data_IF_805547460793
#
_entry.id   IF_805547460793
#
_cell.length_a   1.000
_cell.length_b   1.000
_cell.length_c   1.000
_cell.angle_alpha   90.00
_cell.angle_beta   90.00
_cell.angle_gamma   90.00
#
_symmetry.space_group_name_H-M   'P 1'
#
loop_
_entity.id
_entity.type
_entity.pdbx_description
1 polymer ?
#
# COMPACT_ATOMS: atom_id res chain seq x y z
N UNK A 1 -10.88 -17.55 -24.66
CA UNK A 1 -9.60 -18.29 -24.40
C UNK A 1 -8.65 -17.12 -24.46
N UNK A 2 -8.38 -16.17 -23.31
CA UNK A 2 -7.02 -15.74 -23.75
C UNK A 2 -5.55 -16.37 -24.00
N UNK A 3 -4.75 -16.02 -24.43
CA UNK A 3 -3.53 -17.12 -25.00
C UNK A 3 -3.01 -16.48 -23.15
N UNK A 4 -2.75 -17.52 -22.68
CA UNK A 4 -1.83 -17.72 -21.58
C UNK A 4 -0.34 -17.66 -21.50
N UNK A 5 0.06 -17.04 -20.95
CA UNK A 5 1.15 -16.47 -21.37
C UNK A 5 2.52 -18.03 -21.34
N UNK A 6 3.33 -17.87 -22.10
CA UNK A 6 4.17 -19.46 -22.01
C UNK A 6 4.80 -19.81 -20.65
N UNK A 7 5.31 -18.28 -20.29
CA UNK A 7 6.14 -18.31 -18.85
C UNK A 7 4.92 -18.78 -17.80
N UNK A 8 4.00 -18.42 -18.07
CA UNK A 8 3.13 -19.31 -16.76
C UNK A 8 3.21 -20.79 -16.80
N UNK A 9 2.97 -21.15 -18.13
CA UNK A 9 2.53 -22.76 -18.39
C UNK A 9 4.18 -23.52 -17.73
N UNK A 10 5.11 -22.66 -18.02
CA UNK A 10 6.94 -23.10 -17.75
C UNK A 10 6.50 -23.40 -16.44
N UNK A 11 6.15 -22.45 -15.34
CA UNK A 11 6.06 -22.13 -13.70
C UNK A 11 5.32 -23.64 -13.87
N UNK A 12 4.20 -23.50 -14.30
CA UNK A 12 3.40 -24.81 -13.42
C UNK A 12 3.93 -26.09 -13.82
N UNK A 13 4.64 -26.25 -15.08
CA UNK A 13 5.49 -27.64 -15.47
C UNK A 13 6.71 -27.79 -14.61
N UNK A 14 7.20 -27.27 -14.09
CA UNK A 14 8.27 -27.07 -13.45
C UNK A 14 7.95 -27.33 -11.86
N UNK A 15 6.75 -26.72 -11.28
CA UNK A 15 5.98 -27.54 -10.03
C UNK A 15 5.32 -28.45 -10.18
N UNK A 16 4.86 -28.62 -11.03
CA UNK A 16 4.21 -29.93 -11.12
C UNK A 16 5.02 -31.14 -11.54
N UNK A 17 6.08 -31.03 -11.92
CA UNK A 17 7.31 -31.89 -12.12
C UNK A 17 7.44 -32.47 -10.98
N UNK A 18 7.12 -32.67 -9.69
CA UNK A 18 7.82 -33.09 -8.75
C UNK A 18 6.86 -33.65 -7.92
N UNK A 19 5.44 -33.27 -8.26
CA UNK A 19 4.27 -34.42 -7.41
C UNK A 19 2.89 -33.92 -7.80
N UNK A 20 2.18 -35.04 -7.96
CA UNK A 20 0.77 -35.43 -8.43
C UNK A 20 -0.23 -34.41 -7.80
N UNK A 21 -1.14 -33.47 -8.42
CA UNK A 21 -2.13 -33.11 -7.73
C UNK A 21 -1.96 -32.14 -6.33
N UNK A 22 -0.78 -32.26 -5.75
CA UNK A 22 -0.99 -31.11 -4.44
C UNK A 22 0.53 -30.51 -4.34
N UNK A 23 0.46 -29.12 -4.49
CA UNK A 23 1.99 -28.35 -4.64
C UNK A 23 1.74 -27.84 -3.23
N UNK A 24 3.31 -27.69 -2.71
CA UNK A 24 3.42 -26.81 -1.51
C UNK A 24 3.58 -25.21 -1.34
N UNK A 25 3.31 -24.26 -0.67
CA UNK A 25 3.34 -23.25 -0.52
C UNK A 25 5.50 -22.93 -0.81
N UNK A 26 5.87 -23.26 -0.24
CA UNK A 26 7.52 -23.52 -0.10
C UNK A 26 8.02 -23.76 -1.32
N UNK A 27 7.03 -24.93 -2.33
CA UNK A 27 7.82 -24.78 -3.67
C UNK A 27 7.14 -23.61 -4.47
N UNK A 28 6.05 -22.68 -4.31
CA UNK A 28 6.16 -21.65 -5.01
C UNK A 28 6.81 -21.04 -4.45
N UNK A 29 7.28 -20.24 -2.98
CA UNK A 29 7.90 -19.42 -2.72
C UNK A 29 9.29 -19.71 -3.10
N UNK A 30 9.88 -20.75 -3.23
CA UNK A 30 11.17 -20.66 -3.71
C UNK A 30 11.56 -20.76 -5.37
N UNK A 31 10.41 -21.00 -5.93
CA UNK A 31 10.36 -20.67 -7.50
C UNK A 31 10.51 -19.04 -7.57
N UNK A 32 9.41 -18.30 -6.72
CA UNK A 32 9.04 -16.95 -6.68
C UNK A 32 10.60 -16.37 -6.23
N UNK A 33 11.50 -16.95 -5.54
CA UNK A 33 12.76 -16.67 -4.84
C UNK A 33 13.83 -16.36 -5.94
N UNK A 34 13.12 -17.90 -6.85
CA UNK A 34 14.93 -18.29 -7.76
C UNK A 34 14.59 -17.56 -9.04
N UNK A 35 13.86 -16.68 -9.47
CA UNK A 35 12.88 -16.21 -10.71
C UNK A 35 12.62 -14.67 -10.54
N UNK A 36 12.73 -14.38 -9.04
CA UNK A 36 12.40 -12.65 -8.97
C UNK A 36 11.16 -12.54 -9.83
N UNK A 37 9.82 -13.49 -9.53
CA UNK A 37 8.81 -12.47 -9.88
C UNK A 37 8.24 -11.82 -9.27
N UNK A 38 7.60 -10.99 -9.68
CA UNK A 38 6.34 -9.77 -9.45
C UNK A 38 5.35 -10.34 -8.67
N UNK A 39 4.75 -9.26 -7.56
CA UNK A 39 3.56 -9.59 -6.89
C UNK A 39 2.73 -9.66 -8.29
N UNK A 40 2.41 -9.59 -9.30
CA UNK A 40 1.58 -9.66 -9.78
C UNK A 40 1.34 -10.78 -10.90
N UNK A 41 2.81 -11.58 -11.09
CA UNK A 41 3.22 -12.51 -11.31
C UNK A 41 3.03 -13.65 -10.52
N UNK A 42 3.26 -13.44 -9.16
CA UNK A 42 2.88 -14.64 -8.29
C UNK A 42 0.86 -14.75 -7.81
N UNK A 43 0.19 -13.62 -8.33
CA UNK A 43 -1.21 -13.46 -7.87
C UNK A 43 -1.55 -14.29 -9.44
N UNK A 44 -0.96 -14.51 -11.07
CA UNK A 44 -1.32 -14.47 -12.28
C UNK A 44 -1.00 -16.56 -11.99
N UNK A 45 -0.04 -16.73 -11.20
CA UNK A 45 0.62 -18.20 -10.99
C UNK A 45 -0.33 -18.93 -9.81
N UNK A 46 -1.16 -18.46 -9.03
CA UNK A 46 -2.05 -19.09 -8.15
C UNK A 46 -3.27 -19.28 -8.43
N UNK A 47 -3.81 -18.08 -9.88
CA UNK A 47 -5.16 -18.19 -10.55
C UNK A 47 -5.21 -19.09 -11.26
N UNK A 48 -3.97 -19.51 -11.93
CA UNK A 48 -3.49 -20.45 -12.74
C UNK A 48 -3.68 -21.72 -12.45
N UNK A 49 -2.71 -21.63 -11.36
CA UNK A 49 -2.63 -23.17 -10.24
C UNK A 49 -4.41 -24.20 -9.57
N UNK A 50 -5.35 -22.74 -9.06
CA UNK A 50 -6.28 -22.65 -9.05
C UNK A 50 -7.24 -23.29 -10.12
N UNK A 51 -7.29 -22.99 -11.54
CA UNK A 51 -7.70 -22.82 -12.90
C UNK A 51 -7.36 -24.24 -13.17
N UNK A 52 -6.27 -24.99 -13.01
CA UNK A 52 -5.98 -26.15 -13.54
C UNK A 52 -5.96 -27.14 -12.40
N UNK A 53 -7.26 -26.95 -11.18
CA UNK A 53 -7.46 -27.97 -10.54
C UNK A 53 -6.32 -28.71 -9.22
N UNK A 54 -5.37 -27.75 -9.24
CA UNK A 54 -4.07 -28.64 -8.40
C UNK A 54 -4.52 -27.44 -6.98
N UNK A 55 -4.36 -28.75 -5.78
CA UNK A 55 -4.67 -28.38 -4.36
C UNK A 55 -2.76 -27.52 -4.07
N UNK A 56 -3.37 -26.18 -3.48
CA UNK A 56 -1.98 -25.35 -2.95
C UNK A 56 -2.28 -26.17 -1.53
N UNK A 57 -0.98 -26.95 -1.03
CA UNK A 57 -1.03 -27.17 0.06
C UNK A 57 -0.11 -26.12 1.18
N UNK A 58 -0.57 -25.07 2.36
CA UNK A 58 0.33 -24.68 3.25
C UNK A 58 0.27 -25.10 4.35
N UNK A 59 0.30 -26.49 4.17
CA UNK A 59 0.58 -27.23 5.65
C UNK A 59 2.02 -27.36 6.27
N UNK A 60 3.13 -26.98 5.19
CA UNK A 60 3.80 -27.48 6.20
C UNK A 60 5.09 -26.30 6.43
N UNK A 61 4.30 -25.22 6.76
CA UNK A 61 4.61 -24.30 7.73
C UNK A 61 3.53 -23.66 8.82
N UNK A 62 2.65 -24.84 8.73
CA UNK A 62 1.89 -24.65 9.80
C UNK A 62 2.83 -24.08 11.37
N UNK A 63 2.85 -23.57 12.30
CA UNK A 63 3.23 -22.82 13.24
C UNK A 63 1.71 -23.19 14.42
N UNK A 64 2.08 -23.78 15.41
CA UNK A 64 1.23 -23.29 16.69
C UNK A 64 0.39 -22.84 16.42
N UNK A 65 0.83 -21.13 16.46
CA UNK A 65 -0.16 -20.34 16.31
C UNK A 65 -1.24 -20.17 14.83
N UNK A 66 -0.46 -21.09 13.95
CA UNK A 66 -1.43 -21.24 12.72
C UNK A 66 -2.44 -22.40 13.41
N UNK A 67 -2.32 -23.50 14.01
CA UNK A 67 -3.25 -24.65 14.51
C UNK A 67 -3.92 -23.77 15.66
N UNK A 68 -3.57 -22.51 16.52
CA UNK A 68 -4.46 -22.02 17.23
C UNK A 68 -5.45 -20.74 16.60
N UNK A 69 -5.00 -20.50 15.94
CA UNK A 69 -5.65 -19.99 14.77
C UNK A 69 -6.51 -20.61 13.48
N UNK A 70 -6.34 -21.91 13.45
CA UNK A 70 -7.14 -22.70 12.79
C UNK A 70 -8.33 -23.34 13.61
N UNK A 71 -8.22 -23.44 14.86
CA UNK A 71 -9.01 -23.81 15.79
C UNK A 71 -9.59 -22.44 16.34
N UNK A 72 -9.06 -21.50 16.57
CA UNK A 72 -10.04 -19.70 16.61
C UNK A 72 -10.98 -19.97 15.20
N UNK A 73 -10.78 -20.58 14.16
CA UNK A 73 -11.59 -20.54 12.75
C UNK A 73 -12.67 -21.32 13.10
N UNK A 74 -12.31 -22.85 13.93
CA UNK A 74 -13.52 -23.63 14.75
C UNK A 74 -14.47 -23.11 15.52
N UNK A 75 -13.74 -22.18 16.43
CA UNK A 75 -14.28 -21.35 17.30
C UNK A 75 -15.19 -20.06 16.89
N UNK A 76 -14.81 -19.86 15.72
CA UNK A 76 -15.53 -18.13 14.71
C UNK A 76 -16.88 -19.24 13.91
N UNK A 77 -16.47 -20.13 14.06
CA UNK A 77 -18.24 -20.87 12.45
C UNK A 77 -18.56 -21.15 14.11
N UNK A 78 -18.37 -21.79 15.34
CA UNK A 78 -19.02 -21.99 16.03
C UNK A 78 -19.89 -20.67 17.06
N UNK A 79 -19.19 -19.77 17.23
CA UNK A 79 -19.50 -18.26 17.76
C UNK A 79 -20.20 -17.46 16.42
N UNK A 80 -19.85 -17.52 15.23
CA UNK A 80 -20.50 -17.07 14.38
C UNK A 80 -21.97 -18.16 14.41
N UNK A 81 -21.77 -18.90 13.65
CA UNK A 81 -23.43 -19.87 14.54
C UNK A 81 -24.27 -19.38 15.99
N UNK A 82 -23.78 -19.50 16.70
CA UNK A 82 -24.43 -18.90 17.85
C UNK A 82 -24.98 -17.06 17.35
N UNK A 83 -23.72 -16.22 17.44
CA UNK A 83 -24.32 -15.27 17.17
C UNK A 83 -25.48 -14.97 16.28
N UNK A 84 -25.38 -15.78 15.16
CA UNK A 84 -26.78 -16.04 14.12
C UNK A 84 -27.73 -16.61 14.99
N UNK A 85 -28.10 -16.84 15.93
CA UNK A 85 -29.40 -17.41 16.65
C UNK A 85 -29.53 -16.29 17.39
N UNK A 86 -28.28 -15.43 18.06
CA UNK A 86 -29.41 -14.62 18.78
C UNK A 86 -30.06 -13.52 18.21
N UNK A 87 -30.66 -13.11 18.83
CA UNK A 87 -31.66 -12.15 18.59
C UNK A 87 -31.08 -10.91 18.52
N UNK A 88 -30.43 -10.09 17.35
CA UNK A 88 -30.11 -8.33 17.93
C UNK A 88 -30.68 -7.83 19.34
N UNK A 89 -30.19 -7.56 20.25
CA UNK A 89 -30.87 -7.04 21.51
C UNK A 89 -31.46 -5.67 20.44
N UNK A 90 -33.04 -5.75 21.08
CA UNK A 90 -33.64 -4.58 21.04
C UNK A 90 -33.01 -3.03 21.10
N UNK A 91 -32.37 -2.35 20.30
CA UNK A 91 -32.09 -1.10 20.68
C UNK A 91 -33.17 -0.03 20.78
N UNK A 92 -33.24 -0.08 21.90
CA UNK A 92 -34.13 1.32 21.94
C UNK A 92 -34.03 2.42 21.13
N UNK A 93 -35.33 2.89 20.60
CA UNK A 93 -35.59 3.84 19.39
C UNK A 93 -35.44 5.05 19.74
N UNK A 94 -34.38 5.31 20.87
CA UNK A 94 -33.72 6.60 21.45
C UNK A 94 -32.53 6.81 21.13
N UNK A 95 -32.25 6.06 20.00
CA UNK A 95 -30.37 6.14 19.64
C UNK A 95 -30.70 7.55 18.65
N UNK A 96 -29.87 8.49 19.14
CA UNK A 96 -29.42 9.71 18.02
C UNK A 96 -28.56 9.40 16.63
N UNK A 97 -29.19 10.26 15.70
CA UNK A 97 -28.78 9.74 14.35
C UNK A 97 -27.33 9.78 13.86
N UNK A 98 -26.66 9.84 14.98
CA UNK A 98 -24.89 10.61 14.53
C UNK A 98 -24.44 9.11 14.83
N UNK A 99 -24.74 8.21 14.58
CA UNK A 99 -23.65 7.06 14.36
C UNK A 99 -24.04 6.19 13.22
N UNK A 100 -22.99 6.25 12.12
CA UNK A 100 -22.91 5.82 11.50
C UNK A 100 -22.75 4.25 11.38
N UNK A 101 -22.28 3.72 11.72
CA UNK A 101 -21.82 2.59 12.20
C UNK A 101 -23.27 1.66 13.12
N UNK A 102 -24.21 2.16 14.09
CA UNK A 102 -24.79 1.96 14.38
C UNK A 102 -26.29 1.59 13.45
N UNK A 103 -26.45 2.94 12.81
CA UNK A 103 -26.91 2.54 11.66
C UNK A 103 -26.77 1.58 10.37
N UNK A 104 -25.98 1.25 9.80
CA UNK A 104 -25.26 0.24 9.37
C UNK A 104 -25.87 -0.54 9.78
N UNK A 105 -25.50 -1.24 10.95
CA UNK A 105 -25.67 -2.74 12.09
C UNK A 105 -27.20 -2.94 12.05
N UNK A 106 -27.76 -1.19 12.12
CA UNK A 106 -29.60 -1.83 12.36
C UNK A 106 -30.16 -2.32 10.89
N UNK A 107 -29.38 -1.84 9.91
CA UNK A 107 -29.78 -2.08 8.37
C UNK A 107 -29.75 -3.51 8.39
N UNK A 108 -28.48 -4.24 8.46
CA UNK A 108 -28.28 -5.16 7.95
C UNK A 108 -28.83 -6.57 8.84
N UNK A 109 -29.36 -6.09 10.21
CA UNK A 109 -29.74 -6.81 11.43
C UNK A 109 -31.30 -7.15 10.97
N UNK A 110 -31.94 -6.02 10.08
CA UNK A 110 -33.07 -6.54 9.62
C UNK A 110 -33.53 -7.68 8.44
N UNK A 111 -32.01 -7.99 8.17
CA UNK A 111 -32.56 -8.88 7.34
C UNK A 111 -32.22 -9.87 7.48
N UNK A 112 -33.14 -11.14 6.66
CA UNK A 112 -33.18 -12.60 7.64
C UNK A 112 -31.97 -13.28 7.01
N UNK A 113 -31.61 -14.50 8.19
CA UNK A 113 -30.26 -15.37 7.40
C UNK A 113 -30.89 -16.23 6.62
N UNK A 114 -30.13 -16.91 5.61
CA UNK A 114 -30.04 -18.07 4.75
C UNK A 114 -30.06 -19.34 5.32
N UNK A 115 -30.98 -20.08 5.11
CA UNK A 115 -31.23 -21.53 5.15
C UNK A 115 -29.99 -21.74 4.34
N UNK A 116 -30.08 -23.44 4.26
CA UNK A 116 -29.30 -23.84 3.32
C UNK A 116 -29.71 -24.80 2.18
N UNK A 117 -30.24 -24.60 2.23
CA UNK A 117 -31.47 -25.23 1.56
C UNK A 117 -31.76 -23.75 0.15
N UNK A 118 -32.05 -22.49 0.67
CA UNK A 118 -31.92 -20.88 0.23
C UNK A 118 -30.52 -21.03 -0.64
N UNK A 119 -29.43 -21.27 0.06
CA UNK A 119 -28.38 -20.88 -0.42
C UNK A 119 -27.96 -21.58 -1.60
N UNK A 120 -28.55 -22.56 -1.49
CA UNK A 120 -28.27 -23.74 -2.85
C UNK A 120 -29.23 -23.08 -3.99
N UNK A 121 -30.56 -23.06 -4.05
CA UNK A 121 -31.25 -22.21 -4.65
C UNK A 121 -30.77 -20.84 -5.28
N UNK A 122 -30.13 -20.19 -4.57
CA UNK A 122 -29.60 -18.42 -5.07
C UNK A 122 -28.35 -19.27 -5.94
N UNK A 123 -27.35 -20.28 -5.36
CA UNK A 123 -26.18 -20.54 -6.14
C UNK A 123 -26.55 -20.80 -7.35
N UNK A 124 -27.82 -22.09 -7.88
CA UNK A 124 -28.13 -22.30 -8.87
C UNK A 124 -28.80 -20.96 -10.00
N UNK A 125 -29.62 -20.12 -9.39
CA UNK A 125 -29.74 -19.45 -9.97
C UNK A 125 -28.73 -18.20 -10.77
N UNK A 126 -27.62 -17.63 -9.73
CA UNK A 126 -26.13 -17.52 -10.17
C UNK A 126 -25.74 -18.42 -11.46
N UNK A 127 -25.26 -19.64 -11.32
CA UNK A 127 -24.74 -20.15 -12.05
C UNK A 127 -25.31 -20.07 -13.33
N UNK A 128 -26.71 -20.58 -13.64
CA UNK A 128 -27.84 -20.02 -14.60
C UNK A 128 -27.58 -19.17 -15.33
N UNK A 129 -27.28 -17.69 -15.17
CA UNK A 129 -27.31 -16.31 -15.65
C UNK A 129 -26.02 -16.21 -16.02
N UNK A 130 -24.96 -16.64 -15.59
CA UNK A 130 -23.43 -17.04 -15.76
C UNK A 130 -23.44 -17.57 -17.07
N UNK A 131 -23.70 -18.90 -17.85
CA UNK A 131 -24.02 -19.19 -18.67
C UNK A 131 -23.67 -18.25 -19.81
N UNK A 132 -23.15 -18.48 -21.15
CA UNK A 132 -22.87 -17.80 -22.47
C UNK A 132 -23.91 -17.61 -22.70
N UNK A 133 -25.18 -18.45 -23.27
CA UNK A 133 -26.75 -18.28 -24.10
C UNK A 133 -27.35 -17.94 -22.95
N UNK A 134 -27.14 -17.72 -21.52
CA UNK A 134 -28.51 -17.28 -20.69
C UNK A 134 -29.20 -16.00 -21.49
N UNK A 135 -30.64 -16.55 -21.09
CA UNK A 135 -31.26 -14.76 -21.28
C UNK A 135 -31.79 -14.08 -20.94
N UNK A 136 -32.23 -12.83 -21.18
CA UNK A 136 -31.78 -11.28 -20.38
C UNK A 136 -32.78 -11.85 -18.93
N UNK A 137 -33.60 -12.32 -18.89
CA UNK A 137 -34.55 -12.75 -18.03
C UNK A 137 -33.27 -13.40 -16.76
N UNK A 138 -32.80 -14.56 -17.34
CA UNK A 138 -31.81 -15.09 -16.63
C UNK A 138 -30.57 -14.27 -15.88
N UNK A 139 -30.23 -13.54 -16.57
CA UNK A 139 -28.94 -12.72 -16.02
C UNK A 139 -29.66 -12.09 -15.08
N UNK A 140 -31.07 -11.28 -14.93
CA UNK A 140 -31.91 -10.68 -14.19
C UNK A 140 -31.70 -10.92 -13.27
N UNK A 141 -32.30 -12.27 -12.92
CA UNK A 141 -32.22 -13.47 -12.08
C UNK A 141 -31.32 -13.55 -11.29
N UNK A 142 -29.94 -13.81 -12.01
CA UNK A 142 -28.96 -13.86 -11.74
C UNK A 142 -28.34 -12.88 -10.65
N UNK A 143 -28.51 -11.78 -11.30
CA UNK A 143 -28.02 -10.33 -10.50
C UNK A 143 -29.04 -10.40 -9.53
N UNK A 144 -30.25 -10.22 -9.59
CA UNK A 144 -31.16 -10.48 -8.12
C UNK A 144 -30.46 -11.43 -7.36
N UNK A 145 -30.58 -12.91 -7.45
CA UNK A 145 -30.10 -13.45 -6.65
C UNK A 145 -28.49 -13.50 -6.02
N UNK A 146 -27.63 -13.14 -6.63
CA UNK A 146 -25.84 -12.29 -6.22
C UNK A 146 -26.41 -11.51 -4.80
N UNK A 147 -27.10 -10.53 -5.08
CA UNK A 147 -27.33 -9.24 -4.29
C UNK A 147 -28.05 -10.26 -3.04
N UNK A 148 -29.17 -10.73 -3.22
CA UNK A 148 -29.64 -11.26 -2.00
C UNK A 148 -28.52 -12.29 -1.60
N UNK A 149 -27.95 -13.11 -1.84
CA UNK A 149 -26.77 -13.81 -1.18
C UNK A 149 -25.28 -12.79 -0.92
N UNK A 150 -25.35 -11.74 -1.19
CA UNK A 150 -24.56 -11.40 -1.05
C UNK A 150 -25.06 -10.40 0.98
N UNK A 151 -26.45 -9.74 0.19
CA UNK A 151 -27.08 -8.92 1.54
C UNK A 151 -27.16 -9.92 2.89
N UNK A 152 -27.66 -10.87 2.59
CA UNK A 152 -27.86 -12.40 4.12
C UNK A 152 -26.72 -12.33 4.65
N UNK A 153 -25.43 -12.44 4.05
CA UNK A 153 -24.47 -12.63 4.48
C UNK A 153 -23.51 -11.12 5.11
N UNK A 154 -24.04 -10.55 4.80
CA UNK A 154 -23.19 -9.20 5.48
C UNK A 154 -22.90 -9.31 6.96
N UNK A 155 -23.76 -10.11 8.09
CA UNK A 155 -23.76 -10.29 9.53
C UNK A 155 -22.38 -10.85 9.41
N UNK A 156 -21.48 -12.04 8.85
CA UNK A 156 -20.53 -12.27 8.39
C UNK A 156 -19.44 -11.57 8.37
N UNK A 157 -19.60 -10.68 7.28
CA UNK A 157 -18.46 -9.80 7.01
C UNK A 157 -17.87 -9.06 8.40
N UNK A 158 -18.96 -8.67 9.07
CA UNK A 158 -19.43 -7.91 10.49
C UNK A 158 -18.18 -8.72 11.63
N UNK A 159 -18.68 -9.70 12.00
CA UNK A 159 -18.22 -11.22 13.01
C UNK A 159 -16.61 -10.72 12.24
N UNK A 160 -16.31 -11.26 11.17
CA UNK A 160 -14.94 -11.28 10.38
C UNK A 160 -13.94 -9.81 10.69
N UNK A 161 -14.75 -8.68 10.40
CA UNK A 161 -14.11 -7.22 10.47
C UNK A 161 -13.32 -7.10 11.80
N UNK A 162 -14.60 -7.17 12.90
CA UNK A 162 -14.35 -7.20 14.26
C UNK A 162 -13.20 -7.56 14.89
N UNK A 163 -12.68 -8.80 14.75
CA UNK A 163 -11.38 -9.21 15.09
C UNK A 163 -10.25 -8.56 14.56
N UNK A 164 -10.39 -7.44 13.56
CA UNK A 164 -9.22 -6.68 12.75
C UNK A 164 -9.11 -5.49 13.18
N UNK A 165 -9.86 -4.98 14.54
CA UNK A 165 -10.25 -3.86 15.17
C UNK A 165 -8.98 -2.88 15.86
N UNK A 166 -8.40 -1.99 15.59
CA UNK A 166 -7.27 -1.17 16.46
C UNK A 166 -5.81 -1.21 15.36
N UNK A 167 -5.72 -2.21 14.24
CA UNK A 167 -5.12 -2.26 13.05
C UNK A 167 -4.65 -1.25 11.95
N UNK A 168 -5.55 -0.19 12.53
CA UNK A 168 -4.65 1.25 11.16
C UNK A 168 -5.99 1.32 10.58
N UNK A 169 -6.76 0.71 10.53
CA UNK A 169 -8.44 0.86 9.59
C UNK A 169 -9.43 1.45 10.19
N UNK A 170 -10.50 2.40 10.09
CA UNK A 170 -11.44 2.42 10.73
C UNK A 170 -12.73 1.20 10.67
N UNK A 171 -14.00 1.10 11.25
CA UNK A 171 -14.39 -0.22 11.51
C UNK A 171 -15.08 -0.09 10.44
N UNK A 172 -15.84 0.71 9.68
CA UNK A 172 -16.54 0.65 8.46
C UNK A 172 -15.55 0.31 7.44
N UNK A 173 -14.63 1.20 7.21
CA UNK A 173 -13.97 0.73 6.40
C UNK A 173 -13.59 -0.87 5.96
N UNK A 174 -12.77 -1.50 7.41
CA UNK A 174 -12.73 -2.45 7.24
C UNK A 174 -13.83 -3.84 6.84
N UNK A 175 -15.33 -3.43 7.26
CA UNK A 175 -16.45 -3.94 6.43
C UNK A 175 -16.58 -3.96 4.86
N UNK A 176 -16.45 -2.62 4.56
CA UNK A 176 -16.54 -2.70 3.24
C UNK A 176 -15.59 -3.28 2.39
N UNK A 177 -14.41 -3.41 2.70
CA UNK A 177 -13.45 -4.18 2.22
C UNK A 177 -14.16 -5.50 2.38
N UNK A 178 -14.20 -5.84 3.14
CA UNK A 178 -14.77 -7.01 3.73
C UNK A 178 -16.18 -7.56 2.54
N UNK A 179 -17.17 -6.70 2.47
CA UNK A 179 -18.03 -6.93 1.79
C UNK A 179 -17.71 -7.23 0.28
N UNK A 180 -16.29 -6.11 -0.33
CA UNK A 180 -15.79 -6.30 -1.74
C UNK A 180 -15.22 -7.99 -1.66
N UNK A 181 -14.50 -8.73 -0.83
CA UNK A 181 -14.11 -10.03 -0.72
C UNK A 181 -15.21 -11.07 -0.70
N UNK A 182 -16.47 -10.47 -0.34
CA UNK A 182 -17.91 -11.20 0.17
C UNK A 182 -18.43 -11.73 -1.46
N UNK A 183 -18.53 -10.42 -1.85
CA UNK A 183 -18.57 -10.22 -3.52
C UNK A 183 -18.35 -11.07 -4.67
N UNK A 184 -16.62 -11.10 -3.95
CA UNK A 184 -15.98 -11.91 -5.17
C UNK A 184 -16.35 -13.17 -5.19
N UNK A 185 -16.74 -13.59 -3.53
CA UNK A 185 -16.99 -15.32 -3.42
C UNK A 185 -18.08 -15.79 -3.31
N UNK A 186 -19.38 -14.58 -3.36
CA UNK A 186 -20.69 -14.75 -4.38
C UNK A 186 -20.21 -15.29 -5.70
N UNK A 187 -19.42 -14.36 -6.42
CA UNK A 187 -19.04 -14.31 -7.91
C UNK A 187 -18.13 -16.28 -8.15
N UNK A 188 -17.66 -16.80 -7.22
CA UNK A 188 -17.14 -17.69 -7.62
C UNK A 188 -17.32 -19.01 -6.83
N UNK A 189 -18.67 -18.69 -6.10
CA UNK A 189 -18.72 -19.69 -5.30
C UNK A 189 -19.52 -21.16 -6.47
N UNK A 190 -19.10 -21.92 -5.83
CA UNK A 190 -19.68 -23.68 -6.27
C UNK A 190 -20.16 -24.61 -5.02
N UNK A 191 -21.18 -24.07 -5.40
CA UNK A 191 -22.74 -25.29 -5.13
C UNK A 191 -22.53 -26.86 -5.08
N UNK A 192 -21.78 -27.15 -5.86
CA UNK A 192 -21.11 -28.62 -6.26
C UNK A 192 -20.09 -29.28 -5.34
N UNK A 193 -19.06 -28.36 -4.87
CA UNK A 193 -18.30 -29.09 -4.13
C UNK A 193 -18.56 -29.33 -2.29
N UNK A 194 -20.30 -29.32 -2.09
CA UNK A 194 -21.06 -29.80 -1.13
C UNK A 194 -20.39 -28.59 0.07
N UNK A 195 -19.78 -27.65 0.28
CA UNK A 195 -19.18 -26.92 1.14
C UNK A 195 -20.46 -25.53 1.41
N UNK A 196 -20.51 -25.25 2.73
CA UNK A 196 -21.16 -24.18 2.89
C UNK A 196 -20.63 -22.73 2.51
N UNK A 197 -21.55 -21.94 1.71
CA UNK A 197 -21.59 -20.84 1.41
C UNK A 197 -20.37 -19.81 2.63
N UNK A 198 -20.77 -19.93 4.01
CA UNK A 198 -20.18 -19.45 4.65
C UNK A 198 -18.47 -19.58 4.83
N UNK A 199 -17.99 -20.93 5.09
CA UNK A 199 -16.90 -21.56 4.77
C UNK A 199 -16.09 -21.10 3.97
N UNK A 200 -16.30 -21.11 2.86
CA UNK A 200 -16.11 -20.28 1.47
C UNK A 200 -15.42 -18.56 1.58
N UNK A 201 -16.99 -17.99 1.56
CA UNK A 201 -16.69 -16.40 1.70
C UNK A 201 -15.72 -16.07 2.74
N UNK A 202 -15.24 -17.02 4.33
CA UNK A 202 -14.68 -16.37 5.08
C UNK A 202 -13.41 -16.16 4.61
N UNK A 203 -12.87 -16.94 3.96
CA UNK A 203 -11.53 -16.99 3.09
C UNK A 203 -11.14 -15.49 2.59
N UNK A 204 -12.31 -15.43 1.63
CA UNK A 204 -12.51 -14.21 0.67
C UNK A 204 -12.89 -13.24 1.12
N UNK A 205 -13.46 -12.55 2.52
CA UNK A 205 -13.40 -11.89 3.36
C UNK A 205 -12.14 -11.69 3.91
N UNK A 206 -11.64 -12.73 5.04
CA UNK A 206 -10.39 -12.41 5.53
C UNK A 206 -9.16 -11.61 4.52
N UNK A 207 -9.14 -12.41 3.52
CA UNK A 207 -7.94 -12.23 2.39
C UNK A 207 -8.33 -10.34 1.70
N UNK A 208 -9.29 -9.93 1.95
CA UNK A 208 -9.70 -8.62 1.04
C UNK A 208 -9.40 -7.67 2.42
N UNK A 209 -9.83 -7.94 3.99
CA UNK A 209 -9.61 -7.18 4.87
C UNK A 209 -8.29 -6.93 5.01
N UNK A 210 -7.31 -8.34 5.33
CA UNK A 210 -6.01 -8.89 5.38
C UNK A 210 -4.88 -7.91 4.56
N UNK A 211 -5.58 -7.76 3.05
CA UNK A 211 -4.59 -6.84 2.22
C UNK A 211 -5.11 -5.59 1.97
N UNK A 212 -6.37 -4.97 2.49
CA UNK A 212 -6.86 -3.74 2.74
C UNK A 212 -5.67 -2.98 3.73
N UNK A 213 -5.90 -3.76 4.93
CA UNK A 213 -5.33 -3.51 6.12
C UNK A 213 -3.54 -3.54 5.73
N UNK A 214 -3.22 -4.15 4.97
CA UNK A 214 -1.60 -4.05 4.25
C UNK A 214 -1.29 -2.35 3.28
N UNK A 215 -2.42 -2.57 2.24
CA UNK A 215 -2.39 -1.03 1.71
C UNK A 215 -2.59 -0.09 1.93
N UNK A 216 -3.36 0.19 2.98
CA UNK A 216 -4.10 1.34 3.28
C UNK A 216 -4.20 1.66 4.56
N UNK A 217 -3.40 1.06 5.74
CA UNK A 217 -3.47 1.41 7.23
C UNK A 217 -2.45 2.15 7.42
N UNK A 218 -1.32 2.35 6.49
CA UNK A 218 -0.06 3.11 7.12
C UNK A 218 -0.09 4.39 6.43
N UNK A 219 0.18 5.46 7.00
CA UNK A 219 0.45 6.61 6.54
C UNK A 219 1.50 7.01 5.54
N UNK A 220 2.41 6.40 5.70
CA UNK A 220 3.47 5.78 4.32
C UNK A 220 2.78 4.73 3.73
N UNK A 221 2.76 4.87 2.58
CA UNK A 221 2.26 3.33 1.78
C UNK A 221 3.57 2.38 1.89
N UNK A 222 3.60 0.84 2.88
CA UNK A 222 4.73 0.01 2.19
C UNK A 222 4.00 -1.19 1.52
N UNK A 223 4.90 -1.80 0.05
CA UNK A 223 4.07 -3.00 -0.59
C UNK A 223 3.87 -4.29 0.50
N UNK A 224 3.03 -4.75 0.15
CA UNK A 224 2.63 -6.06 0.82
C UNK A 224 3.65 -7.05 1.15
N UNK A 225 3.91 -7.34 0.30
CA UNK A 225 5.09 -8.45 0.25
C UNK A 225 6.11 -7.59 1.78
N UNK A 226 6.07 -6.28 1.94
CA UNK A 226 7.25 -6.21 3.41
C UNK A 226 6.43 -6.05 4.18
N UNK A 227 5.32 -5.36 4.22
CA UNK A 227 4.19 -6.05 5.39
C UNK A 227 4.14 -7.15 6.19
N UNK A 228 4.44 -8.20 5.20
CA UNK A 228 4.26 -9.42 5.41
C UNK A 228 5.63 -10.03 5.92
N UNK A 229 6.80 -9.55 5.41
CA UNK A 229 7.99 -9.51 5.89
C UNK A 229 8.45 -8.63 7.59
N UNK A 230 7.64 -7.50 7.70
CA UNK A 230 7.32 -7.39 8.95
C UNK A 230 7.00 -7.74 10.01
N UNK A 231 5.08 -8.81 9.47
CA UNK A 231 4.76 -9.27 10.17
C UNK A 231 5.24 -10.87 10.99
N UNK A 232 6.28 -11.48 9.84
CA UNK A 232 7.38 -12.53 9.96
C UNK A 232 7.84 -12.05 11.08
N UNK A 233 8.84 -10.94 10.73
CA UNK A 233 9.80 -10.26 12.07
C UNK A 233 9.95 -9.98 13.66
N UNK A 234 8.10 -9.78 13.14
CA UNK A 234 7.42 -9.45 14.70
C UNK A 234 6.77 -11.23 15.25
N UNK A 235 6.80 -11.85 14.32
CA UNK A 235 6.49 -13.13 14.94
C UNK A 235 7.52 -14.05 15.30
N UNK A 236 8.35 -14.05 15.03
CA UNK A 236 9.65 -14.65 15.18
C UNK A 236 10.51 -13.56 16.39
N UNK A 237 10.03 -12.48 16.66
CA UNK A 237 10.55 -11.83 17.30
C UNK A 237 10.04 -11.87 18.63
N UNK A 238 8.62 -12.52 18.86
CA UNK A 238 7.98 -12.63 19.86
C UNK A 238 8.15 -14.06 20.13
N UNK A 239 8.60 -14.80 19.75
CA UNK A 239 8.27 -16.32 20.12
C UNK A 239 9.93 -16.39 20.49
N UNK A 240 11.10 -15.69 19.96
CA UNK A 240 12.50 -15.45 20.49
C UNK A 240 12.31 -15.60 21.79
N UNK A 241 11.26 -14.05 22.08
CA UNK A 241 11.50 -13.31 22.87
C UNK A 241 10.43 -14.60 24.62
N UNK A 242 10.01 -15.21 24.11
CA UNK A 242 9.14 -16.29 24.54
C UNK A 242 9.94 -17.66 25.03
N UNK A 243 10.83 -17.91 23.94
CA UNK A 243 12.06 -19.06 24.22
C UNK A 243 13.38 -18.22 25.44
N UNK A 244 13.39 -17.51 25.22
CA UNK A 244 14.89 -16.54 25.72
C UNK A 244 14.54 -15.62 27.16
N UNK A 245 13.19 -15.17 27.33
CA UNK A 245 12.67 -14.46 28.20
C UNK A 245 13.69 -13.03 28.06
N UNK A 246 14.30 -12.94 26.78
CA UNK A 246 15.02 -11.27 26.17
C UNK A 246 14.29 -10.77 24.72
N UNK A 247 14.77 -9.56 24.96
CA UNK A 247 14.55 -9.60 23.25
C UNK A 247 15.81 -9.80 22.44
N UNK A 248 15.47 -10.39 20.96
CA UNK A 248 16.28 -11.22 20.29
C UNK A 248 17.23 -10.23 20.01
N UNK A 249 18.28 -10.17 19.39
CA UNK A 249 18.98 -9.95 19.01
C UNK A 249 19.11 -9.76 17.04
N UNK A 250 19.61 -8.48 16.73
CA UNK A 250 19.44 -8.65 15.08
C UNK A 250 20.31 -9.85 14.60
N UNK A 251 20.77 -10.82 14.87
CA UNK A 251 21.98 -11.70 14.71
C UNK A 251 21.28 -12.62 14.36
N UNK A 252 20.25 -13.01 16.13
CA UNK A 252 19.41 -14.16 15.85
C UNK A 252 18.05 -14.12 15.07
N UNK A 253 17.64 -13.12 15.33
CA UNK A 253 16.65 -12.60 14.15
C UNK A 253 16.57 -13.07 12.72
N UNK A 254 18.06 -12.65 12.18
CA UNK A 254 18.80 -12.70 10.79
C UNK A 254 19.06 -14.49 10.71
N UNK A 255 19.62 -15.14 11.49
CA UNK A 255 19.75 -16.52 11.65
C UNK A 255 17.92 -17.10 11.86
N UNK A 256 17.26 -16.69 12.50
CA UNK A 256 15.75 -17.74 12.50
C UNK A 256 15.17 -17.22 11.16
N UNK A 257 15.53 -15.73 10.85
CA UNK A 257 14.68 -15.96 9.11
C UNK A 257 15.14 -16.53 8.14
N UNK A 258 16.43 -16.54 8.05
CA UNK A 258 17.60 -17.21 7.01
C UNK A 258 18.00 -15.65 6.24
N UNK A 259 17.74 -14.70 6.63
CA UNK A 259 18.36 -13.44 5.75
C UNK A 259 19.54 -12.57 6.66
N UNK A 260 20.19 -11.96 5.54
CA UNK A 260 21.13 -11.16 6.69
C UNK A 260 20.81 -9.85 7.80
N UNK A 261 22.05 -9.96 8.46
CA UNK A 261 21.45 -8.85 9.73
C UNK A 261 21.17 -7.13 9.25
N UNK A 262 22.15 -7.07 8.05
CA UNK A 262 21.78 -5.81 7.27
C UNK A 262 20.58 -5.57 6.66
N UNK A 263 19.55 -6.65 6.45
CA UNK A 263 17.93 -6.95 5.95
C UNK A 263 17.29 -6.85 7.09
N UNK A 264 17.61 -6.84 7.76
CA UNK A 264 16.62 -7.12 9.44
C UNK A 264 17.07 -5.50 9.39
N UNK A 265 18.07 -4.51 10.04
CA UNK A 265 18.09 -3.10 10.06
C UNK A 265 17.10 -2.24 9.32
N UNK A 266 17.17 -2.94 7.98
CA UNK A 266 16.26 -2.26 6.90
C UNK A 266 14.97 -2.44 7.16
N UNK A 267 14.47 -3.66 7.66
CA UNK A 267 12.94 -3.69 8.00
C UNK A 267 12.72 -3.35 8.83
N UNK A 268 13.35 -3.14 9.98
CA UNK A 268 13.11 -2.30 11.25
C UNK A 268 12.85 -0.84 11.16
N UNK A 269 13.63 -0.59 10.01
CA UNK A 269 14.04 1.01 9.98
C UNK A 269 12.50 1.23 8.92
N UNK A 270 12.24 0.59 8.20
CA UNK A 270 10.72 0.50 7.43
C UNK A 270 9.27 0.20 8.45
N UNK A 271 9.46 -0.68 9.15
CA UNK A 271 8.54 -1.00 10.07
C UNK A 271 8.26 0.29 11.51
N UNK A 272 9.12 1.02 11.07
CA UNK A 272 8.62 2.30 12.13
C UNK A 272 7.04 3.21 11.72
N UNK A 273 6.50 3.57 12.86
CA UNK A 273 5.69 4.72 12.50
C UNK A 273 6.02 5.69 12.53
N UNK A 274 5.24 6.70 11.78
CA UNK A 274 5.77 8.33 12.40
C UNK A 274 5.03 8.76 13.35
N UNK A 275 5.85 9.73 13.97
CA UNK A 275 5.27 10.61 15.00
C UNK A 275 4.36 11.91 14.81
N UNK A 276 3.01 12.17 15.27
CA UNK A 276 2.28 13.51 15.34
C UNK A 276 3.33 14.60 15.40
N UNK A 277 3.62 15.96 14.77
CA UNK A 277 4.17 16.50 14.92
C UNK A 277 3.23 17.44 16.07
N UNK A 278 1.87 17.13 16.69
CA UNK A 278 0.99 17.63 17.17
C UNK A 278 1.00 16.84 18.80
N UNK A 279 2.41 16.23 18.94
CA UNK A 279 2.42 15.37 20.14
C UNK A 279 2.54 16.29 21.26
N UNK A 280 1.85 16.55 22.34
CA UNK A 280 1.79 17.42 23.29
C UNK A 280 3.75 17.41 24.25
N UNK A 281 4.56 18.11 23.66
CA UNK A 281 5.73 17.75 24.85
C UNK A 281 5.80 18.80 26.27
N UNK A 282 6.06 18.34 27.44
CA UNK A 282 5.94 18.89 28.73
C UNK A 282 4.53 18.62 29.51
N UNK A 283 4.71 19.24 30.91
CA UNK A 283 3.46 18.80 31.82
C UNK A 283 2.34 19.94 31.51
N UNK A 284 2.56 20.98 30.89
CA UNK A 284 1.69 21.80 30.64
C UNK A 284 0.64 21.80 29.24
N UNK A 285 1.11 21.05 28.56
CA UNK A 285 0.52 20.65 26.97
C UNK A 285 0.38 21.95 25.82
N UNK A 286 1.35 22.69 26.20
CA UNK A 286 1.55 24.06 25.64
C UNK A 286 2.56 24.33 24.43
N UNK A 287 3.21 23.46 24.40
CA UNK A 287 4.29 22.90 23.45
C UNK A 287 4.16 21.87 22.74
N UNK A 288 4.13 21.81 21.32
CA UNK A 288 3.98 20.24 20.72
C UNK A 288 5.62 19.87 20.11
N UNK A 289 5.31 19.04 18.96
CA UNK A 289 7.08 18.67 18.35
C UNK A 289 7.59 19.10 17.42
N UNK A 290 5.99 19.68 16.90
CA UNK A 290 5.91 20.01 15.76
C UNK A 290 7.19 21.89 15.80
N UNK A 291 7.00 22.41 17.14
CA UNK A 291 7.35 23.73 17.45
C UNK A 291 8.79 23.82 17.67
N UNK A 292 9.67 22.20 18.17
CA UNK A 292 11.03 22.10 17.88
C UNK A 292 11.94 22.08 16.87
N UNK A 293 11.05 21.20 16.12
CA UNK A 293 11.69 21.04 14.11
C UNK A 293 11.87 22.37 13.63
N UNK A 294 13.24 22.80 13.76
CA UNK A 294 14.11 23.55 12.90
C UNK A 294 13.61 23.78 11.41
N UNK A 295 13.23 24.96 10.45
CA UNK A 295 13.21 24.79 9.11
C UNK A 295 14.29 25.24 8.70
N UNK A 296 15.14 24.39 8.03
CA UNK A 296 16.35 24.97 7.28
C UNK A 296 16.03 25.23 5.92
N UNK A 297 14.94 25.37 5.50
CA UNK A 297 14.95 26.16 4.00
C UNK A 297 14.62 27.13 4.10
N UNK A 298 14.02 28.01 5.90
CA UNK A 298 14.06 29.02 5.77
C UNK A 298 15.42 30.18 5.64
N UNK A 299 15.68 31.10 4.80
CA UNK A 299 16.66 31.62 4.93
C UNK A 299 17.20 32.46 6.04
N UNK A 300 18.48 32.81 6.74
CA UNK A 300 18.39 33.49 7.52
C UNK A 300 18.72 34.72 7.50
N UNK A 301 18.37 35.49 8.41
CA UNK A 301 18.56 37.16 7.95
C UNK A 301 20.20 37.85 7.54
N UNK A 302 20.86 37.24 8.30
CA UNK A 302 22.66 37.45 7.66
C UNK A 302 22.59 36.71 6.31
N UNK A 303 21.98 35.68 6.11
CA UNK A 303 22.23 34.90 4.57
C UNK A 303 21.59 35.95 3.40
N UNK A 304 20.36 36.41 3.89
CA UNK A 304 19.40 37.31 2.48
C UNK A 304 19.86 38.46 2.96
N UNK A 305 20.98 39.25 4.07
CA UNK A 305 21.44 40.53 4.00
C UNK A 305 22.77 40.62 3.14
N UNK A 306 23.73 39.74 3.04
CA UNK A 306 25.00 39.16 2.78
C UNK A 306 24.07 38.89 1.06
N UNK A 307 23.58 37.96 0.67
CA UNK A 307 23.10 37.82 -0.44
C UNK A 307 21.98 39.37 -1.71
N UNK A 308 21.46 39.97 -0.65
CA UNK A 308 21.62 41.25 -0.97
C UNK A 308 22.51 42.21 -1.74
N UNK A 309 23.55 42.26 -0.33
CA UNK A 309 24.80 43.03 -0.32
C UNK A 309 25.63 42.40 -2.04
N UNK A 310 25.67 40.93 -2.13
CA UNK A 310 26.50 40.48 -3.28
C UNK A 310 25.75 41.04 -4.42
N UNK A 311 24.47 41.13 -4.24
CA UNK A 311 23.97 41.16 -6.01
C UNK A 311 24.03 42.96 -6.25
N UNK A 312 24.39 44.14 -4.88
CA UNK A 312 24.34 45.11 -5.14
C UNK A 312 26.02 45.82 -5.63
N UNK A 313 26.54 44.88 -5.17
CA UNK A 313 28.13 44.78 -5.62
C UNK A 313 28.31 44.15 -6.96
N UNK A 314 27.57 43.15 -7.22
CA UNK A 314 27.45 42.66 -8.72
C UNK A 314 27.04 43.82 -9.81
N UNK A 315 25.79 44.31 -9.60
CA UNK A 315 25.44 45.01 -10.60
C UNK A 315 26.14 46.39 -10.38
N UNK A 316 26.60 46.81 -9.51
CA UNK A 316 27.79 48.02 -9.82
C UNK A 316 28.81 47.62 -10.65
N UNK A 317 29.33 46.66 -10.58
CA UNK A 317 30.55 45.57 -11.50
C UNK A 317 30.07 45.26 -12.38
N UNK A 318 28.52 45.29 -13.06
CA UNK A 318 28.43 45.18 -13.91
C UNK A 318 28.27 46.33 -14.99
N UNK A 319 27.88 47.95 -14.24
CA UNK A 319 27.93 49.17 -14.59
C UNK A 319 29.11 49.44 -15.56
N UNK A 320 30.59 49.20 -15.36
CA UNK A 320 31.74 48.66 -15.81
C UNK A 320 31.55 48.10 -17.30
N UNK A 321 30.98 47.44 -17.73
CA UNK A 321 30.50 47.16 -19.08
C UNK A 321 29.46 47.57 -20.23
N UNK A 322 30.10 47.13 -21.50
CA UNK A 322 29.08 48.09 -22.11
C UNK A 322 28.15 47.24 -22.08
N UNK A 323 26.63 48.41 -22.76
CA UNK A 323 25.03 48.03 -22.56
C UNK A 323 24.98 46.33 -23.00
N UNK A 324 25.69 46.04 -24.58
CA UNK A 324 25.37 44.39 -24.73
C UNK A 324 26.41 43.65 -24.18
N UNK A 325 27.55 43.58 -23.40
CA UNK A 325 28.21 42.99 -22.84
C UNK A 325 27.60 42.69 -21.29
N UNK A 326 26.69 43.60 -20.65
CA UNK A 326 25.98 43.42 -19.30
C UNK A 326 24.91 43.21 -19.89
N UNK A 327 23.80 42.65 -20.77
CA UNK A 327 22.50 42.41 -21.29
C UNK A 327 22.99 40.70 -21.66
N UNK A 328 24.10 39.77 -22.10
CA UNK A 328 24.68 38.42 -22.28
C UNK A 328 24.91 38.11 -21.19
N UNK A 329 25.64 38.87 -20.15
CA UNK A 329 25.67 38.06 -19.12
C UNK A 329 24.05 37.82 -18.00
N UNK A 330 23.55 39.50 -18.29
CA UNK A 330 22.30 39.21 -17.34
C UNK A 330 21.43 37.78 -18.14
N UNK A 331 21.30 37.93 -18.86
CA UNK A 331 19.98 36.93 -19.73
C UNK A 331 20.98 35.31 -19.85
N UNK A 332 22.19 35.65 -19.96
CA UNK A 332 23.13 33.94 -19.40
C UNK A 332 22.84 33.34 -18.24
N UNK A 333 23.28 34.06 -17.30
CA UNK A 333 22.73 34.14 -15.51
C UNK A 333 21.57 34.06 -15.11
N UNK A 334 20.99 35.21 -15.62
CA UNK A 334 19.66 34.93 -15.25
C UNK A 334 19.58 36.40 -13.64
N UNK A 335 20.48 36.94 -14.28
CA UNK A 335 20.99 38.40 -13.15
C UNK A 335 19.62 38.52 -12.46
N UNK A 336 18.33 39.11 -13.89
CA UNK A 336 17.35 39.76 -13.45
C UNK A 336 16.03 38.81 -13.32
N UNK A 337 15.97 37.62 -14.07
CA UNK A 337 14.50 36.68 -13.97
C UNK A 337 14.98 35.22 -13.57
N UNK A 338 15.81 35.28 -12.84
CA UNK A 338 16.38 34.16 -11.61
C UNK A 338 16.92 32.79 -13.61
N UNK A 339 16.47 33.13 -14.54
CA UNK A 339 16.29 32.30 -15.29
C UNK A 339 18.11 32.28 -16.07
N UNK A 340 18.66 30.64 -16.11
CA UNK A 340 19.60 30.97 -16.75
C UNK A 340 19.28 30.86 -17.81
N UNK A 341 20.27 30.78 -19.32
CA UNK A 341 19.73 30.35 -20.70
C UNK A 341 21.25 29.88 -21.07
N UNK A 342 21.15 29.23 -22.68
CA UNK A 342 21.73 28.54 -23.14
C UNK A 342 22.65 29.69 -23.87
N UNK A 343 23.86 29.49 -24.06
CA UNK A 343 24.46 30.56 -25.44
C UNK A 343 23.84 30.61 -26.94
N UNK A 344 23.32 29.51 -26.73
CA UNK A 344 21.89 29.35 -28.23
C UNK A 344 20.81 30.18 -28.25
N UNK A 345 20.47 29.86 -27.24
CA UNK A 345 19.07 30.79 -26.74
C UNK A 345 19.50 31.92 -26.82
N UNK A 346 20.88 32.97 -25.76
CA UNK A 346 21.45 34.18 -26.30
C UNK A 346 21.38 34.68 -27.04
N UNK A 347 22.19 33.83 -28.05
CA UNK A 347 22.17 34.05 -29.84
C UNK A 347 21.20 34.35 -30.15
N UNK A 348 20.11 33.47 -30.14
CA UNK A 348 18.84 33.83 -30.91
C UNK A 348 18.08 35.30 -30.28
N UNK A 349 18.29 35.51 -28.87
CA UNK A 349 17.79 36.50 -28.68
C UNK A 349 18.34 38.32 -29.12
N UNK A 350 19.72 37.82 -29.48
CA UNK A 350 20.31 39.25 -30.30
C UNK A 350 20.73 38.86 -31.88
N UNK A 351 20.45 37.92 -32.30
CA UNK A 351 20.19 37.28 -33.50
C UNK A 351 21.96 37.18 -34.02
N UNK A 352 22.45 36.80 -33.35
CA UNK A 352 24.01 36.36 -33.52
C UNK A 352 24.68 34.71 -33.56
N UNK A 353 25.57 34.53 -33.52
CA UNK A 353 25.83 32.99 -33.47
C UNK A 353 26.39 32.74 -32.05
N UNK A 354 26.06 31.65 -31.68
CA UNK A 354 26.35 30.49 -30.39
C UNK A 354 27.93 31.15 -29.86
N UNK A 355 28.77 30.88 -31.31
CA UNK A 355 30.50 31.21 -31.05
C UNK A 355 30.78 32.70 -30.51
N UNK A 356 29.90 33.84 -31.07
CA UNK A 356 30.19 34.86 -31.00
C UNK A 356 29.58 35.75 -29.38
N UNK A 357 28.16 34.57 -28.97
CA UNK A 357 28.04 35.28 -27.73
C UNK A 357 29.32 34.35 -26.98
N UNK A 358 29.63 33.39 -27.18
CA UNK A 358 30.69 32.91 -26.65
C UNK A 358 32.07 33.98 -25.92
N UNK A 359 32.25 34.57 -27.39
CA UNK A 359 33.54 35.76 -27.30
C UNK A 359 33.29 36.88 -26.65
N UNK A 360 31.92 37.44 -26.41
CA UNK A 360 31.10 38.48 -25.79
C UNK A 360 31.58 37.57 -24.50
N UNK A 361 30.69 37.18 -24.12
CA UNK A 361 30.83 36.09 -22.68
C UNK A 361 32.00 36.50 -21.94
N UNK A 362 33.20 35.61 -22.70
CA UNK A 362 34.61 35.96 -22.24
C UNK A 362 35.23 36.90 -22.24
N UNK A 363 35.05 37.95 -22.88
CA UNK A 363 35.38 39.34 -22.82
C UNK A 363 34.94 40.21 -22.05
N UNK A 364 33.29 39.76 -21.38
CA UNK A 364 32.84 40.63 -20.20
C UNK A 364 33.58 40.00 -19.27
N UNK A 365 33.93 38.68 -18.44
CA UNK A 365 34.27 38.14 -17.61
C UNK A 365 35.62 38.18 -17.48
N UNK A 366 36.27 38.36 -18.10
CA UNK A 366 37.56 39.00 -18.14
C UNK A 366 37.91 40.52 -17.52
N UNK A 367 36.90 41.55 -18.35
CA UNK A 367 36.46 42.43 -17.68
C UNK A 367 36.51 42.80 -16.15
N UNK A 368 35.29 41.98 -15.93
CA UNK A 368 34.68 42.00 -14.82
C UNK A 368 36.00 41.06 -13.47
N UNK A 369 36.81 40.23 -14.09
CA UNK A 369 37.73 39.47 -13.13
C UNK A 369 39.13 40.93 -12.87
N UNK A 370 38.87 41.86 -13.59
CA UNK A 370 40.02 43.20 -13.92
C UNK A 370 39.70 44.02 -12.94
N UNK A 371 38.26 44.33 -12.97
CA UNK A 371 37.22 45.28 -12.11
C UNK A 371 37.67 44.89 -10.88
N UNK A 372 37.18 43.43 -10.37
CA UNK A 372 36.83 43.05 -9.32
C UNK A 372 38.15 43.12 -8.53
N UNK A 373 39.08 42.44 -8.84
CA UNK A 373 40.04 42.41 -8.20
C UNK A 373 40.97 44.02 -8.00
N UNK A 374 40.71 45.50 -8.60
CA UNK A 374 40.57 46.40 -8.14
C UNK A 374 40.20 47.02 -6.83
N UNK A 375 39.10 46.21 -6.68
CA UNK A 375 37.89 46.59 -5.55
C UNK A 375 38.00 46.00 -4.16
N UNK A 376 38.59 44.69 -4.55
CA UNK A 376 39.70 43.53 -3.40
C UNK A 376 41.23 44.81 -3.00
N UNK A 377 41.75 45.09 -3.86
CA UNK A 377 43.04 45.53 -3.16
C UNK A 377 42.43 46.98 -2.75
N UNK A 378 41.40 47.49 -2.64
CA UNK A 378 41.49 49.27 -2.28
C UNK A 378 40.57 48.73 -1.43
N UNK A 379 40.23 47.52 -0.49
CA UNK A 379 39.22 47.39 1.03
C UNK A 379 40.54 46.97 1.44
#
# INVERSE_FOLDING_TARGET
MAARDERLEQWISELTAKREWVISNKDIMDLVTEKNLSGDDLSNLYEALHDDHYEVNFDEDVSEEDIDFLKEEEELEKEVEKEEKEPVPDMDNSVTIDDPVKMYLKEIGALKLLDSEEEIVLAKQVEKGSLPDASDEDKAAAKAAKKELADRNLRLVVSIAKKYLGRGLQFLDLIQEGNLGLLKAVDKFDYTKGYKFSTYATWWIRQAITRAIADQARTIRVPVHMVETINKLNRISRQLLQEKGREATNEELARAMGVTVGKIREVKKIAQDPISLETPIGEKEDSHLGDFIEDHEAVAPDDAAGSILLREQIEELLQGLTERERQVLELRFGLKDGKTRTLEEVGRYFDVTRERIRQIEGKALQKLKKSARNLIINQ
#
